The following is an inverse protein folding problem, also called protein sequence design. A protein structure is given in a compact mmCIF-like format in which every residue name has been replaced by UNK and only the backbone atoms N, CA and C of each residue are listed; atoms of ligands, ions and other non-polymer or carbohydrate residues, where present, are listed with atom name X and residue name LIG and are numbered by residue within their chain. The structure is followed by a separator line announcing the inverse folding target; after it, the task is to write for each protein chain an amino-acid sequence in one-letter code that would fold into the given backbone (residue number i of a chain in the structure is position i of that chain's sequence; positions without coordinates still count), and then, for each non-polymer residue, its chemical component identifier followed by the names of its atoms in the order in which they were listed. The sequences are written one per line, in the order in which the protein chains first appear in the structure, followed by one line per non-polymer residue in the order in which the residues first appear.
data_IF_644633315315
#
_entry.id   IF_644633315315
#
_cell.length_a   1.000
_cell.length_b   1.000
_cell.length_c   1.000
_cell.angle_alpha   90.00
_cell.angle_beta   90.00
_cell.angle_gamma   90.00
#
_symmetry.space_group_name_H-M   'P 1'
#
loop_
_entity.id
_entity.type
_entity.pdbx_description
1 polymer ?
#
# COMPACT_ATOMS: atom_id res chain seq x y z
N UNK A 1 39.33 -25.55 -36.90
CA UNK A 1 38.06 -25.86 -36.53
C UNK A 1 36.98 -27.62 -35.88
N UNK A 2 38.25 -28.64 -36.37
CA UNK A 2 37.64 -29.81 -36.20
C UNK A 2 38.12 -29.86 -34.38
N UNK A 3 39.47 -29.01 -34.29
CA UNK A 3 39.70 -28.67 -32.41
C UNK A 3 38.38 -28.18 -31.65
N UNK A 4 37.71 -27.02 -32.40
CA UNK A 4 36.49 -26.43 -31.89
C UNK A 4 35.74 -27.58 -31.45
N UNK A 5 34.87 -28.12 -32.58
CA UNK A 5 34.25 -28.84 -32.54
C UNK A 5 33.80 -30.10 -31.60
N UNK A 6 35.09 -30.24 -31.37
CA UNK A 6 35.51 -31.99 -30.19
C UNK A 6 35.47 -31.23 -29.05
N UNK A 7 36.27 -29.58 -28.65
CA UNK A 7 35.62 -29.67 -27.02
C UNK A 7 34.82 -28.51 -26.94
N UNK A 8 34.19 -28.28 -27.78
CA UNK A 8 32.50 -28.13 -27.70
C UNK A 8 31.97 -29.41 -27.32
N UNK A 9 32.39 -30.71 -27.85
CA UNK A 9 31.13 -32.18 -27.55
C UNK A 9 31.80 -32.45 -26.78
N UNK A 10 33.04 -32.16 -26.36
CA UNK A 10 33.51 -32.81 -24.67
C UNK A 10 32.88 -32.15 -23.36
N UNK A 11 32.80 -30.25 -23.79
CA UNK A 11 31.79 -29.78 -22.82
C UNK A 11 30.17 -29.82 -22.96
N UNK A 12 29.63 -30.74 -23.93
CA UNK A 12 28.51 -31.01 -23.69
C UNK A 12 27.85 -31.86 -23.50
N UNK A 13 29.03 -33.00 -23.32
CA UNK A 13 28.88 -34.36 -22.95
C UNK A 13 27.93 -34.56 -21.81
N UNK A 14 26.35 -34.49 -21.54
CA UNK A 14 25.84 -34.62 -20.61
C UNK A 14 25.44 -36.21 -19.86
N UNK A 15 25.67 -36.40 -18.71
CA UNK A 15 25.54 -37.87 -18.34
C UNK A 15 24.20 -38.38 -18.38
N UNK A 16 23.70 -39.68 -17.60
CA UNK A 16 22.36 -39.53 -18.17
C UNK A 16 21.86 -38.95 -16.75
N UNK A 17 22.41 -38.85 -15.89
CA UNK A 17 21.51 -37.86 -14.78
C UNK A 17 21.18 -36.45 -14.87
N UNK A 18 22.20 -35.53 -15.99
CA UNK A 18 22.70 -34.40 -15.76
C UNK A 18 21.44 -34.25 -17.30
N UNK A 19 21.28 -35.23 -17.61
CA UNK A 19 20.56 -35.02 -19.15
C UNK A 19 19.16 -34.77 -18.11
N UNK A 20 18.67 -35.80 -17.82
CA UNK A 20 17.46 -35.86 -17.21
C UNK A 20 16.96 -35.03 -15.78
N UNK A 21 18.01 -34.31 -15.37
CA UNK A 21 17.61 -32.78 -14.57
C UNK A 21 17.72 -32.14 -15.51
N UNK A 22 18.15 -31.78 -16.31
CA UNK A 22 17.74 -30.52 -18.06
C UNK A 22 16.69 -30.67 -18.35
N UNK A 23 16.27 -31.68 -18.37
CA UNK A 23 14.59 -31.86 -18.72
C UNK A 23 13.59 -31.60 -17.95
N UNK A 24 13.56 -31.95 -16.66
CA UNK A 24 13.00 -31.94 -15.50
C UNK A 24 13.19 -30.07 -15.26
N UNK A 25 13.91 -29.45 -15.07
CA UNK A 25 14.28 -28.22 -14.68
C UNK A 25 13.60 -27.35 -16.04
N UNK A 26 13.62 -27.80 -17.44
CA UNK A 26 13.18 -26.98 -18.43
C UNK A 26 11.32 -27.36 -18.40
N UNK A 27 11.10 -28.56 -18.12
CA UNK A 27 9.80 -28.61 -17.76
C UNK A 27 8.99 -27.77 -17.21
N UNK A 28 10.04 -27.69 -15.19
CA UNK A 28 9.46 -26.51 -14.76
C UNK A 28 9.31 -24.96 -15.18
N UNK A 29 10.51 -25.31 -15.61
CA UNK A 29 10.54 -23.37 -15.96
C UNK A 29 9.67 -23.67 -17.52
N UNK A 30 8.96 -23.98 -18.18
CA UNK A 30 8.23 -23.90 -19.28
C UNK A 30 6.69 -23.95 -18.74
N UNK A 31 6.60 -24.56 -17.89
CA UNK A 31 5.19 -24.37 -16.41
C UNK A 31 5.01 -22.82 -15.98
N UNK A 32 6.26 -22.76 -15.57
CA UNK A 32 6.11 -21.26 -14.54
C UNK A 32 5.69 -20.26 -15.85
N UNK A 33 6.75 -20.46 -17.17
CA UNK A 33 6.41 -19.82 -18.35
C UNK A 33 4.72 -19.47 -18.64
N UNK A 34 4.07 -20.47 -18.92
CA UNK A 34 3.14 -20.68 -19.58
C UNK A 34 2.22 -20.52 -18.45
N UNK A 35 2.08 -20.18 -17.35
CA UNK A 35 1.13 -19.73 -16.09
C UNK A 35 0.46 -18.40 -16.74
N UNK A 36 1.33 -17.90 -16.48
CA UNK A 36 0.48 -16.02 -17.30
C UNK A 36 -0.39 -15.66 -18.61
N UNK A 37 0.06 -16.50 -19.22
CA UNK A 37 -0.64 -17.00 -20.88
C UNK A 37 -1.56 -17.65 -21.16
N UNK A 38 -1.94 -18.90 -19.87
CA UNK A 38 -3.36 -19.57 -19.86
C UNK A 38 -3.95 -19.18 -18.89
N UNK A 39 -3.56 -18.91 -17.64
CA UNK A 39 -4.50 -17.85 -16.78
C UNK A 39 -5.50 -16.86 -17.47
N UNK A 40 -5.72 -15.83 -18.06
CA UNK A 40 -6.46 -14.99 -18.90
C UNK A 40 -7.67 -16.44 -19.65
N UNK A 41 -7.23 -17.57 -20.12
CA UNK A 41 -8.23 -18.14 -21.00
C UNK A 41 -8.79 -18.73 -19.98
N UNK A 42 -8.66 -19.13 -18.53
CA UNK A 42 -9.25 -20.17 -17.95
C UNK A 42 -10.64 -19.03 -16.69
N UNK A 43 -9.33 -17.64 -16.31
CA UNK A 43 -10.15 -16.46 -16.07
C UNK A 43 -10.58 -15.71 -16.52
N UNK A 44 -12.02 -15.74 -17.10
CA UNK A 44 -12.32 -14.55 -17.81
C UNK A 44 -12.08 -12.77 -16.96
N UNK A 45 -12.09 -11.66 -18.11
CA UNK A 45 -11.71 -10.95 -17.93
C UNK A 45 -12.25 -10.43 -16.58
N UNK A 46 -12.65 -9.39 -15.36
CA UNK A 46 -13.45 -9.34 -14.21
C UNK A 46 -13.91 -8.45 -15.11
N UNK A 47 -15.55 -8.33 -14.44
CA UNK A 47 -16.54 -7.71 -14.73
C UNK A 47 -16.09 -6.34 -14.84
N UNK A 48 -16.52 -5.61 -15.70
CA UNK A 48 -16.66 -4.21 -15.54
C UNK A 48 -17.67 -3.95 -15.12
N UNK A 49 -17.84 -3.38 -13.28
CA UNK A 49 -18.90 -3.69 -12.31
C UNK A 49 -19.72 -1.92 -12.61
N UNK A 50 -20.77 -2.09 -12.91
CA UNK A 50 -22.00 -1.34 -13.07
C UNK A 50 -22.25 -0.47 -12.01
N UNK A 51 -21.60 0.97 -11.35
CA UNK A 51 -22.16 1.33 -10.08
C UNK A 51 -23.37 2.25 -9.80
N UNK A 52 -24.15 2.39 -11.06
CA UNK A 52 -24.93 3.54 -11.49
C UNK A 52 -25.41 3.50 -10.50
N UNK A 53 -26.52 2.51 -9.91
CA UNK A 53 -27.00 2.08 -8.99
C UNK A 53 -26.96 2.49 -7.68
N UNK A 54 -25.73 2.17 -7.21
CA UNK A 54 -25.31 2.86 -5.90
C UNK A 54 -24.54 4.36 -5.94
N UNK A 55 -24.13 5.04 -7.31
CA UNK A 55 -24.12 6.27 -7.33
C UNK A 55 -25.32 6.86 -7.39
N UNK A 56 -26.62 6.70 -7.69
CA UNK A 56 -27.65 6.87 -7.48
C UNK A 56 -28.07 6.99 -6.00
N UNK A 57 -28.04 6.01 -5.20
CA UNK A 57 -28.34 5.85 -3.85
C UNK A 57 -27.61 6.70 -3.20
N UNK A 58 -26.21 7.09 -3.32
CA UNK A 58 -25.49 7.88 -2.63
C UNK A 58 -25.96 9.54 -2.86
N UNK A 59 -26.22 9.78 -3.99
CA UNK A 59 -26.58 10.70 -4.49
C UNK A 59 -27.55 11.59 -3.99
N UNK A 60 -29.06 10.31 -3.75
CA UNK A 60 -30.04 10.57 -3.04
C UNK A 60 -29.80 11.05 -1.38
N UNK A 61 -29.17 10.00 -1.09
CA UNK A 61 -28.67 9.91 0.44
C UNK A 61 -27.95 10.93 0.78
N UNK A 62 -27.18 11.61 0.36
CA UNK A 62 -26.44 13.08 0.20
C UNK A 62 -27.52 14.33 -0.09
N UNK A 63 -28.40 14.57 -0.71
CA UNK A 63 -29.70 15.29 -0.87
C UNK A 63 -30.68 15.55 0.25
N UNK A 64 -30.88 14.05 0.69
CA UNK A 64 -31.76 14.27 2.19
C UNK A 64 -31.11 14.56 3.25
N UNK A 65 -29.82 14.07 3.11
CA UNK A 65 -28.99 14.66 4.03
C UNK A 65 -28.53 16.35 4.21
N UNK A 66 -28.28 16.57 2.98
CA UNK A 66 -28.18 18.26 2.84
C UNK A 66 -29.76 18.97 3.29
N UNK A 67 -30.82 18.58 3.14
CA UNK A 67 -32.07 19.30 2.99
C UNK A 67 -32.24 18.76 5.08
N UNK A 68 -31.93 17.45 5.92
CA UNK A 68 -32.06 17.81 6.86
C UNK A 68 -31.00 18.50 7.93
N UNK A 69 -30.17 18.82 7.21
CA UNK A 69 -28.97 19.80 7.67
C UNK A 69 -29.36 21.17 7.56
N UNK A 70 -30.16 21.71 7.07
CA UNK A 70 -30.73 23.29 6.67
C UNK A 70 -32.16 23.41 7.71
N UNK A 71 -32.34 22.65 8.63
CA UNK A 71 -33.65 22.52 9.47
C UNK A 71 -33.18 21.88 10.72
N UNK A 72 -32.15 21.22 10.91
CA UNK A 72 -31.78 20.68 12.16
C UNK A 72 -30.63 21.60 12.58
N UNK A 73 -30.49 22.12 14.00
CA UNK A 73 -29.25 22.67 14.52
C UNK A 73 -28.02 21.88 14.78
N UNK A 74 -26.89 22.19 14.86
CA UNK A 74 -25.60 21.29 14.58
C UNK A 74 -25.94 19.78 14.91
N UNK A 75 -25.14 19.08 13.98
CA UNK A 75 -26.00 17.33 14.56
C UNK A 75 -24.46 17.28 15.63
N UNK A 76 -24.80 16.18 16.44
CA UNK A 76 -24.13 15.69 18.36
C UNK A 76 -22.89 15.74 17.76
N UNK A 77 -22.19 16.39 17.99
CA UNK A 77 -20.50 16.29 18.46
C UNK A 77 -20.62 15.02 18.63
N UNK A 78 -19.04 14.59 17.65
CA UNK A 78 -18.56 13.45 17.85
C UNK A 78 -17.99 13.73 19.49
N UNK A 79 -18.04 12.53 20.03
CA UNK A 79 -17.17 12.63 21.75
C UNK A 79 -15.71 12.33 21.21
N UNK A 80 -15.50 13.11 20.21
CA UNK A 80 -14.31 13.44 20.51
C UNK A 80 -14.12 15.04 21.46
N UNK A 81 -13.51 14.99 22.69
CA UNK A 81 -12.91 15.92 23.64
C UNK A 81 -12.97 17.19 23.08
N UNK A 82 -14.04 18.22 23.80
CA UNK A 82 -14.11 19.51 23.20
C UNK A 82 -12.42 20.25 23.16
N UNK A 83 -11.62 20.04 22.66
CA UNK A 83 -10.62 20.38 22.50
C UNK A 83 -10.70 21.74 21.78
N UNK A 84 -10.31 22.92 22.37
CA UNK A 84 -10.27 24.42 21.88
C UNK A 84 -9.15 23.96 20.46
N UNK A 85 -10.36 24.28 19.45
CA UNK A 85 -8.73 24.33 18.08
C UNK A 85 -7.90 24.98 17.97
N UNK A 86 -7.13 24.47 18.77
CA UNK A 86 -5.73 24.83 18.37
C UNK A 86 -5.30 25.72 17.20
N UNK A 87 -4.81 26.58 17.03
CA UNK A 87 -4.88 27.36 15.53
C UNK A 87 -3.14 26.70 15.22
N UNK A 88 -3.71 25.99 13.94
CA UNK A 88 -2.73 25.30 13.19
C UNK A 88 -1.55 25.92 12.28
N UNK A 89 -0.64 25.90 12.67
CA UNK A 89 0.68 26.59 12.39
C UNK A 89 1.54 25.47 11.56
N UNK A 90 1.52 26.01 10.27
CA UNK A 90 2.40 25.59 9.08
C UNK A 90 3.66 26.12 9.05
N UNK A 91 4.65 25.10 9.64
CA UNK A 91 6.39 25.80 9.53
C UNK A 91 7.21 24.27 9.18
N UNK A 92 8.27 24.44 8.73
CA UNK A 92 9.28 23.48 8.46
C UNK A 92 9.64 22.89 9.63
N UNK A 93 9.49 21.79 9.86
CA UNK A 93 10.13 20.61 10.20
C UNK A 93 10.62 19.52 10.03
N UNK A 94 11.35 18.24 10.83
CA UNK A 94 11.96 17.45 10.71
C UNK A 94 10.88 16.10 11.42
N UNK A 95 10.41 15.37 11.34
CA UNK A 95 9.68 14.37 11.48
C UNK A 95 10.58 13.27 12.95
N UNK A 96 12.16 13.40 12.17
CA UNK A 96 12.95 12.57 13.08
C UNK A 96 13.06 12.95 14.45
N UNK A 97 13.05 14.57 14.49
CA UNK A 97 13.99 15.46 15.22
C UNK A 97 12.63 16.70 16.02
N UNK A 98 11.30 16.65 15.89
CA UNK A 98 10.43 17.42 15.83
C UNK A 98 9.48 17.10 17.19
N UNK A 99 9.89 18.33 18.26
CA UNK A 99 8.78 18.10 19.58
C UNK A 99 7.52 17.63 19.54
N UNK A 100 7.39 17.17 20.83
CA UNK A 100 5.87 16.73 20.87
C UNK A 100 4.52 18.03 20.90
N UNK A 101 5.56 19.07 21.29
CA UNK A 101 4.54 20.47 21.19
C UNK A 101 4.80 21.10 19.89
N UNK A 102 5.71 20.87 18.94
CA UNK A 102 6.07 21.29 17.26
C UNK A 102 5.01 20.31 16.72
N UNK A 103 4.22 19.11 16.99
CA UNK A 103 4.26 17.86 16.51
C UNK A 103 2.15 18.53 16.65
N UNK A 104 2.29 19.08 17.91
CA UNK A 104 0.54 19.41 18.50
C UNK A 104 0.48 20.82 17.99
N UNK A 105 1.38 21.76 17.62
CA UNK A 105 1.12 23.04 16.92
C UNK A 105 1.03 22.37 15.29
N UNK A 106 1.34 21.47 14.47
CA UNK A 106 1.31 21.08 13.68
C UNK A 106 -0.10 20.45 13.29
N UNK A 107 -1.11 20.63 14.22
CA UNK A 107 -2.49 20.05 14.97
C UNK A 107 -2.46 18.78 14.81
N UNK A 108 -1.56 17.90 15.11
CA UNK A 108 -1.42 16.10 15.54
C UNK A 108 -1.60 16.05 16.92
N UNK A 109 -2.74 15.24 17.11
CA UNK A 109 -3.30 15.08 18.57
C UNK A 109 -2.27 14.59 19.25
N UNK A 110 -2.35 15.25 20.74
CA UNK A 110 -1.20 14.47 21.26
C UNK A 110 -1.31 13.09 21.58
N UNK A 111 -2.31 12.33 21.37
CA UNK A 111 -1.84 10.42 21.40
C UNK A 111 -0.98 10.16 20.47
N UNK A 112 -1.66 10.73 19.18
CA UNK A 112 -0.98 10.61 18.21
C UNK A 112 1.41 11.36 17.99
N UNK A 113 0.52 12.16 18.59
CA UNK A 113 2.24 12.53 18.60
C UNK A 113 3.10 11.79 19.60
N UNK A 114 2.78 11.47 20.79
CA UNK A 114 3.34 10.27 21.53
C UNK A 114 3.61 9.16 20.78
N UNK A 115 2.64 8.23 20.08
CA UNK A 115 2.67 7.54 18.97
C UNK A 115 3.82 7.49 18.24
N UNK A 116 3.96 9.07 17.91
CA UNK A 116 5.29 9.35 16.78
C UNK A 116 6.48 9.20 17.90
N UNK A 117 6.42 10.14 18.34
CA UNK A 117 7.48 9.53 19.88
C UNK A 117 8.17 8.11 19.71
N UNK A 118 7.22 7.74 20.33
CA UNK A 118 7.71 6.00 20.74
C UNK A 118 7.93 5.47 19.81
N UNK A 119 7.48 5.77 18.07
CA UNK A 119 7.61 4.98 17.15
C UNK A 119 9.75 5.73 17.22
N UNK A 120 10.37 7.05 16.96
CA UNK A 120 11.47 7.29 17.55
C UNK A 120 12.47 6.26 18.37
N UNK A 121 11.58 6.39 19.61
CA UNK A 121 12.32 5.94 20.47
C UNK A 121 12.87 4.20 20.08
N UNK A 122 11.98 3.90 19.93
CA UNK A 122 11.90 1.88 19.16
C UNK A 122 12.88 2.31 17.95
N UNK A 123 14.28 3.12 17.55
CA UNK A 123 14.70 2.98 16.63
C UNK A 123 14.16 3.33 14.75
N UNK A 124 13.02 3.91 14.98
CA UNK A 124 11.90 4.00 14.06
C UNK A 124 12.35 5.26 13.30
N UNK A 125 12.91 5.53 12.02
CA UNK A 125 12.72 6.53 11.22
C UNK A 125 12.02 6.55 9.98
N UNK A 126 11.80 8.08 9.78
CA UNK A 126 10.59 8.66 8.82
C UNK A 126 12.32 9.05 7.19
N UNK A 127 12.21 8.47 6.40
CA UNK A 127 12.87 8.78 4.87
C UNK A 127 12.20 9.40 4.16
N UNK A 128 10.69 9.27 3.97
CA UNK A 128 9.69 9.87 2.96
C UNK A 128 8.77 10.61 3.64
N UNK A 129 7.78 11.52 3.30
CA UNK A 129 6.73 11.69 3.67
C UNK A 129 5.76 10.83 3.99
N UNK A 130 5.33 9.59 3.02
CA UNK A 130 4.95 8.79 3.38
C UNK A 130 4.88 7.46 4.13
N UNK A 131 5.88 7.78 5.17
CA UNK A 131 6.07 6.96 6.39
C UNK A 131 5.62 7.16 7.45
N UNK A 132 5.10 8.62 7.95
CA UNK A 132 4.75 9.21 8.80
C UNK A 132 3.10 8.12 8.92
N UNK A 133 2.69 7.30 7.82
CA UNK A 133 1.38 6.50 7.72
C UNK A 133 1.68 5.07 8.19
N UNK A 134 2.99 5.23 8.92
CA UNK A 134 3.41 4.03 9.78
C UNK A 134 3.07 4.22 11.09
N UNK A 135 2.43 5.01 11.29
CA UNK A 135 2.30 5.67 12.98
C UNK A 135 0.47 5.55 13.05
N UNK A 136 0.28 4.76 13.55
CA UNK A 136 -0.73 4.46 14.13
C UNK A 136 -1.75 5.52 14.49
N UNK A 137 -3.20 6.28 13.90
CA UNK A 137 -3.64 7.40 14.01
C UNK A 137 -2.95 8.61 13.35
N UNK A 138 -2.55 8.24 12.37
CA UNK A 138 -2.35 9.38 11.87
C UNK A 138 -3.28 9.37 10.65
N UNK A 139 -3.49 10.33 9.78
CA UNK A 139 -5.11 10.34 9.40
C UNK A 139 -4.66 11.69 8.53
#
# INVERSE_FOLDING_TARGET
MKNLLHELHEYFYFTRLERNASFTLFLLCSFFFLLPNIYPLIMPPKPEYDFTEYREAIMAAMAESKAKKETASPAPKFRGENKKAVPVELFKFDPNTATKEELIRLGILPRTANTLLNYRSKGGRFFKKEDLKKVYGFR
#
